data_IF_320453815454
#
_entry.id   IF_320453815454
#
_cell.length_a   1.000
_cell.length_b   1.000
_cell.length_c   1.000
_cell.angle_alpha   90.00
_cell.angle_beta   90.00
_cell.angle_gamma   90.00
#
_symmetry.space_group_name_H-M   'P 1'
#
loop_
_entity.id
_entity.type
_entity.pdbx_description
1 polymer ?
#
# COMPACT_ATOMS: atom_id res chain seq x y z
N UNK A 1 -35.47 13.81 -7.36
CA UNK A 1 -34.91 12.23 -6.55
C UNK A 1 -36.19 11.43 -7.07
N UNK A 2 -36.04 10.49 -7.15
CA UNK A 2 -36.87 8.98 -7.47
C UNK A 2 -37.41 8.53 -6.04
N UNK A 3 -38.22 8.60 -5.68
CA UNK A 3 -38.95 7.80 -4.35
C UNK A 3 -37.89 6.61 -4.21
N UNK A 4 -37.19 6.17 -3.52
CA UNK A 4 -36.20 4.87 -3.69
C UNK A 4 -37.23 3.42 -2.69
N UNK A 5 -37.37 2.16 -3.77
CA UNK A 5 -38.24 1.45 -3.32
C UNK A 5 -37.28 0.45 -2.95
N UNK A 6 -37.86 -0.46 -2.17
CA UNK A 6 -37.25 -1.80 -1.64
C UNK A 6 -37.39 -3.03 -2.08
N UNK A 7 -36.09 -3.22 -3.23
CA UNK A 7 -36.45 -4.60 -3.60
C UNK A 7 -35.31 -5.15 -3.26
N UNK A 8 -34.95 -5.64 -1.87
CA UNK A 8 -33.52 -6.70 -1.86
C UNK A 8 -32.11 -6.85 -1.87
N UNK A 9 -32.15 -5.17 -2.84
CA UNK A 9 -30.46 -4.68 -3.05
C UNK A 9 -29.87 -3.89 -2.06
N UNK A 10 -30.15 -3.71 -0.96
CA UNK A 10 -29.90 -2.68 0.01
C UNK A 10 -30.49 -2.87 1.01
N UNK A 11 -29.64 -2.75 2.56
CA UNK A 11 -29.78 -3.08 3.61
C UNK A 11 -30.92 -2.30 4.33
N UNK A 12 -31.88 -3.13 4.93
CA UNK A 12 -32.96 -2.70 5.18
C UNK A 12 -32.68 -0.91 6.32
N UNK A 13 -32.20 -1.64 6.79
CA UNK A 13 -31.99 0.08 7.62
C UNK A 13 -31.51 1.21 6.96
N UNK A 14 -30.48 0.84 6.26
CA UNK A 14 -30.22 2.15 5.41
C UNK A 14 -31.05 2.78 4.02
N UNK A 15 -31.74 1.68 3.86
CA UNK A 15 -32.92 1.94 3.21
C UNK A 15 -34.34 2.80 3.77
N UNK A 16 -34.29 2.49 4.82
CA UNK A 16 -35.01 2.96 5.97
C UNK A 16 -34.58 4.54 5.83
N UNK A 17 -33.35 4.51 6.43
CA UNK A 17 -32.76 5.59 6.72
C UNK A 17 -33.07 6.73 5.80
N UNK A 18 -32.70 6.53 4.33
CA UNK A 18 -32.49 6.92 2.99
C UNK A 18 -34.11 7.42 3.19
N UNK A 19 -35.46 6.93 3.33
CA UNK A 19 -36.46 7.03 3.19
C UNK A 19 -37.03 7.76 4.30
N UNK A 20 -36.24 7.91 5.56
CA UNK A 20 -36.45 8.91 6.79
C UNK A 20 -35.49 10.06 6.44
N UNK A 21 -34.89 10.80 5.80
CA UNK A 21 -34.12 11.33 5.26
C UNK A 21 -35.08 12.03 4.29
N UNK A 22 -35.67 11.09 2.51
CA UNK A 22 -36.41 11.77 1.70
C UNK A 22 -37.92 12.24 2.25
N UNK A 23 -38.14 12.29 3.21
CA UNK A 23 -39.52 12.00 3.90
C UNK A 23 -39.54 13.21 4.79
N UNK A 24 -38.51 13.39 5.91
CA UNK A 24 -38.22 14.54 6.50
C UNK A 24 -38.45 15.95 5.90
N UNK A 25 -37.38 15.87 5.05
CA UNK A 25 -36.82 16.65 3.82
C UNK A 25 -38.59 17.36 3.04
N UNK A 26 -39.29 16.56 2.95
CA UNK A 26 -41.11 16.66 2.38
C UNK A 26 -41.98 16.79 3.05
N UNK A 27 -42.27 16.41 4.54
CA UNK A 27 -43.57 16.05 5.72
C UNK A 27 -42.85 15.13 6.85
N UNK A 28 -42.94 15.87 7.92
CA UNK A 28 -42.88 15.94 8.88
C UNK A 28 -43.59 14.20 10.04
N UNK A 29 -43.61 13.70 9.32
CA UNK A 29 -44.35 12.47 10.04
C UNK A 29 -44.65 11.43 8.66
N UNK A 30 -43.93 9.65 8.99
CA UNK A 30 -43.89 8.94 7.87
C UNK A 30 -44.83 7.87 8.22
N UNK A 31 -45.88 7.90 7.31
CA UNK A 31 -46.81 7.00 7.64
C UNK A 31 -46.60 5.67 7.01
N UNK A 32 -46.62 4.62 8.18
CA UNK A 32 -46.04 3.28 7.78
C UNK A 32 -46.90 2.68 6.95
N UNK A 33 -47.88 2.87 6.27
CA UNK A 33 -48.77 2.74 5.10
C UNK A 33 -48.02 2.80 3.74
N UNK A 34 -47.53 3.70 4.35
CA UNK A 34 -46.79 4.57 2.46
C UNK A 34 -45.65 3.73 2.28
N UNK A 35 -44.76 3.79 3.68
CA UNK A 35 -43.68 2.76 3.20
C UNK A 35 -43.67 1.35 2.87
N UNK A 36 -44.67 0.87 3.40
CA UNK A 36 -44.60 -0.92 2.95
C UNK A 36 -45.24 -0.46 1.47
N UNK A 37 -46.14 0.60 0.91
CA UNK A 37 -46.07 0.90 -0.53
C UNK A 37 -45.00 0.95 -1.25
N UNK A 38 -43.82 0.90 -0.59
CA UNK A 38 -43.02 1.40 -0.90
C UNK A 38 -42.01 -0.13 -1.57
N UNK A 39 -42.29 -1.15 -0.91
CA UNK A 39 -41.44 -2.55 -1.05
C UNK A 39 -42.37 -3.15 -2.51
N UNK A 40 -40.98 -3.66 -2.66
CA UNK A 40 -41.36 -4.24 -4.07
C UNK A 40 -42.64 -5.40 -3.84
N UNK A 41 -43.37 -5.27 -4.55
CA UNK A 41 -44.78 -6.75 -4.53
C UNK A 41 -44.05 -7.93 -4.60
N UNK A 42 -42.98 -8.44 -5.26
CA UNK A 42 -42.38 -9.23 -5.41
C UNK A 42 -42.24 -10.21 -3.56
N UNK A 43 -41.91 -9.13 -2.79
CA UNK A 43 -41.30 -9.49 -1.59
C UNK A 43 -42.74 -9.25 -0.81
N UNK A 44 -43.06 -10.51 0.45
CA UNK A 44 -44.33 -10.60 0.76
C UNK A 44 -44.07 -10.40 2.05
N UNK A 45 -44.62 -9.23 2.47
CA UNK A 45 -44.50 -9.04 4.25
C UNK A 45 -45.80 -9.52 4.85
N UNK A 46 -45.47 -9.94 6.08
CA UNK A 46 -46.71 -10.34 7.18
C UNK A 46 -47.38 -9.63 7.73
N UNK A 47 -48.98 -9.78 7.50
CA UNK A 47 -49.11 -8.97 8.36
C UNK A 47 -49.54 -8.52 9.75
N UNK A 48 -49.71 -7.44 10.22
CA UNK A 48 -49.87 -6.62 11.31
C UNK A 48 -48.35 -5.84 11.69
N UNK A 49 -47.38 -5.61 10.26
CA UNK A 49 -46.35 -4.21 10.15
C UNK A 49 -47.19 -3.40 11.23
N UNK A 50 -46.77 -2.35 11.81
CA UNK A 50 -47.91 -0.81 12.53
C UNK A 50 -46.53 -0.49 12.81
N UNK A 51 -45.20 -0.44 12.75
CA UNK A 51 -44.10 0.12 12.95
C UNK A 51 -42.54 0.15 11.69
N UNK A 52 -41.97 1.13 12.09
CA UNK A 52 -40.55 0.05 11.23
C UNK A 52 -39.73 -0.56 11.67
N UNK A 53 -39.68 -1.06 13.06
CA UNK A 53 -39.06 -2.02 13.67
C UNK A 53 -39.61 -3.19 13.35
N UNK A 54 -41.00 -3.26 12.64
CA UNK A 54 -41.27 -4.71 12.60
C UNK A 54 -41.10 -4.50 11.20
N UNK A 55 -40.98 -3.71 10.65
CA UNK A 55 -41.07 -3.47 9.45
C UNK A 55 -39.44 -3.93 8.51
N UNK A 56 -38.66 -3.31 9.49
CA UNK A 56 -36.96 -3.78 9.55
C UNK A 56 -36.95 -5.77 9.24
N UNK A 57 -37.68 -5.94 10.84
CA UNK A 57 -37.43 -7.05 10.91
C UNK A 57 -37.65 -8.05 10.10
N UNK A 58 -39.24 -7.89 9.16
CA UNK A 58 -39.47 -8.53 7.97
C UNK A 58 -38.89 -8.26 7.38
N UNK A 59 -38.21 -7.65 7.21
CA UNK A 59 -37.94 -7.16 5.27
C UNK A 59 -35.83 -8.34 5.64
N UNK A 60 -35.54 -8.37 6.79
CA UNK A 60 -34.21 -8.81 7.11
C UNK A 60 -34.75 -10.46 6.87
N UNK A 61 -36.00 -10.99 7.32
CA UNK A 61 -36.60 -12.41 7.30
C UNK A 61 -36.56 -12.43 5.96
N UNK A 62 -37.01 -11.72 5.21
CA UNK A 62 -36.90 -12.02 3.36
C UNK A 62 -36.01 -12.98 2.75
N UNK A 63 -35.82 -13.79 1.98
CA UNK A 63 -35.03 -14.74 1.45
C UNK A 63 -34.36 -12.95 0.22
N UNK A 64 -34.90 -12.40 -0.23
CA UNK A 64 -33.83 -11.48 -0.35
C UNK A 64 -33.13 -11.24 0.25
N UNK A 65 -33.11 -10.45 1.60
CA UNK A 65 -31.98 -9.81 2.52
C UNK A 65 -31.05 -10.80 2.99
N UNK A 66 -31.35 -12.20 2.88
CA UNK A 66 -30.65 -13.64 2.78
C UNK A 66 -29.56 -13.66 1.50
N UNK A 67 -29.97 -13.21 0.37
CA UNK A 67 -29.55 -13.29 -0.99
C UNK A 67 -28.42 -12.19 -0.68
N UNK A 68 -29.21 -10.95 -0.74
CA UNK A 68 -28.01 -9.65 -0.98
C UNK A 68 -26.58 -10.16 0.47
N UNK A 69 -26.97 -10.11 1.71
CA UNK A 69 -26.08 -10.15 2.65
C UNK A 69 -24.89 -11.62 2.00
N UNK A 70 -25.44 -12.41 1.81
CA UNK A 70 -24.08 -13.81 0.79
C UNK A 70 -23.35 -13.25 0.12
N UNK A 71 -24.30 -12.33 -0.80
CA UNK A 71 -23.19 -11.37 -1.95
C UNK A 71 -22.65 -10.83 -1.37
N UNK A 72 -22.90 -9.73 -0.95
CA UNK A 72 -21.96 -8.55 -0.15
C UNK A 72 -20.54 -9.56 0.37
N UNK A 73 -20.78 -10.70 1.42
CA UNK A 73 -19.91 -11.52 1.91
C UNK A 73 -19.03 -12.32 0.79
N UNK A 74 -19.19 -13.00 -0.44
CA UNK A 74 -18.50 -13.18 -1.28
C UNK A 74 -17.82 -12.67 -2.05
N UNK A 75 -18.29 -11.44 -2.34
CA UNK A 75 -17.33 -10.16 -2.87
C UNK A 75 -16.43 -9.52 -1.92
N UNK A 76 -16.82 -9.66 -0.44
CA UNK A 76 -15.55 -9.35 0.47
C UNK A 76 -14.20 -10.75 0.69
N UNK A 77 -14.85 -11.89 0.39
CA UNK A 77 -13.92 -12.59 -0.26
C UNK A 77 -12.89 -12.85 -1.42
N UNK A 78 -13.38 -12.23 -2.52
CA UNK A 78 -12.41 -12.06 -3.31
C UNK A 78 -12.26 -10.07 -3.72
N UNK A 79 -12.31 -9.36 -2.53
CA UNK A 79 -12.05 -7.97 -2.02
C UNK A 79 -10.61 -7.84 -2.59
N UNK A 80 -9.89 -7.03 -2.93
CA UNK A 80 -8.33 -7.01 -3.42
C UNK A 80 -8.06 -5.49 -2.89
N UNK A 81 -7.07 -5.30 -2.44
CA UNK A 81 -6.13 -4.27 -2.26
C UNK A 81 -5.45 -4.11 -2.70
N UNK A 82 -5.67 -2.96 -3.74
CA UNK A 82 -4.66 -2.34 -4.55
C UNK A 82 -4.01 -1.13 -4.13
N UNK A 83 -2.15 -1.20 -3.75
CA UNK A 83 -1.83 -0.13 -3.06
C UNK A 83 -1.94 1.32 -4.08
N UNK A 84 -1.48 2.46 -3.49
CA UNK A 84 -1.24 3.32 -4.59
C UNK A 84 -0.36 3.36 -5.10
N UNK A 85 1.25 2.84 -4.69
CA UNK A 85 2.26 2.97 -5.90
C UNK A 85 1.61 2.16 -6.92
N UNK A 86 0.32 1.32 -7.08
CA UNK A 86 -0.03 0.49 -8.24
C UNK A 86 -1.23 1.46 -8.77
N UNK A 87 -1.82 2.62 -8.38
CA UNK A 87 -2.53 3.27 -8.91
C UNK A 87 -3.55 2.81 -7.91
N UNK A 88 -3.76 2.07 -7.28
CA UNK A 88 -4.83 2.56 -5.81
C UNK A 88 -5.35 3.16 -5.47
N UNK A 89 -6.49 3.10 -4.31
CA UNK A 89 -7.08 4.51 -3.88
C UNK A 89 -7.45 3.60 -2.53
N UNK A 90 -6.40 3.62 -1.05
CA UNK A 90 -6.53 3.12 0.02
C UNK A 90 -8.23 3.76 0.55
N UNK A 91 -8.48 4.95 0.60
CA UNK A 91 -9.65 5.27 1.07
C UNK A 91 -11.19 4.66 0.70
N UNK A 92 -11.02 4.71 -1.26
CA UNK A 92 -12.14 4.18 -1.67
C UNK A 92 -12.44 2.16 -1.34
N UNK A 93 -10.72 1.89 -0.94
CA UNK A 93 -11.11 0.40 -0.61
C UNK A 93 -11.70 0.65 0.93
N UNK A 94 -11.03 1.07 1.93
CA UNK A 94 -11.21 1.03 2.65
C UNK A 94 -13.27 1.21 3.18
N UNK A 95 -13.79 2.21 2.61
CA UNK A 95 -15.01 2.69 2.14
C UNK A 95 -15.80 1.64 1.51
N UNK A 96 -15.48 0.81 0.77
CA UNK A 96 -16.01 -0.30 0.30
C UNK A 96 -15.82 -1.51 1.28
N UNK A 97 -14.79 -1.56 1.55
CA UNK A 97 -14.66 -2.85 2.84
C UNK A 97 -15.39 -2.76 3.78
N UNK A 98 -15.32 -1.62 4.54
CA UNK A 98 -16.62 -1.31 5.60
C UNK A 98 -18.15 -1.52 5.02
N UNK A 99 -18.70 -1.10 4.08
CA UNK A 99 -20.03 -1.14 3.41
C UNK A 99 -19.98 -2.38 3.00
N UNK A 100 -19.22 -3.55 2.51
CA UNK A 100 -19.28 -4.74 2.44
C UNK A 100 -19.50 -5.54 3.68
N UNK A 101 -19.01 -4.94 5.00
CA UNK A 101 -19.27 -5.71 6.19
C UNK A 101 -20.22 -4.97 6.58
N UNK A 102 -20.37 -4.15 6.67
CA UNK A 102 -22.04 -3.55 7.20
C UNK A 102 -23.27 -4.61 6.51
N UNK A 103 -23.30 -4.40 5.24
CA UNK A 103 -24.46 -4.75 3.75
C UNK A 103 -24.65 -6.88 4.60
N UNK A 104 -23.12 -7.57 4.82
CA UNK A 104 -22.82 -8.60 4.94
C UNK A 104 -23.35 -9.23 6.65
N UNK A 105 -23.66 -8.32 7.44
CA UNK A 105 -23.66 -8.10 8.63
C UNK A 105 -22.49 -8.77 9.81
N UNK A 106 -21.30 -8.45 9.30
CA UNK A 106 -20.14 -9.10 9.55
C UNK A 106 -19.86 -8.17 11.20
N UNK A 107 -20.42 -8.31 11.67
CA UNK A 107 -20.06 -7.18 13.17
C UNK A 107 -18.97 -8.19 14.01
N UNK A 108 -18.44 -8.92 13.90
CA UNK A 108 -17.55 -9.52 14.58
C UNK A 108 -16.04 -9.17 13.95
N UNK A 109 -15.06 -8.65 15.03
CA UNK A 109 -13.73 -7.91 14.55
C UNK A 109 -12.81 -9.21 13.63
N UNK A 110 -12.94 -10.03 14.69
CA UNK A 110 -11.81 -11.35 14.30
C UNK A 110 -12.12 -11.50 12.29
N UNK A 111 -13.80 -11.88 11.76
CA UNK A 111 -14.33 -12.04 11.20
C UNK A 111 -13.26 -11.14 9.65
N UNK A 112 -13.80 -9.64 10.30
CA UNK A 112 -12.98 -8.50 9.98
C UNK A 112 -11.65 -9.11 9.31
N UNK A 113 -10.91 -8.79 10.19
CA UNK A 113 -9.44 -9.03 10.69
C UNK A 113 -9.15 -10.26 9.06
N UNK A 114 -9.56 -11.19 9.20
CA UNK A 114 -9.88 -12.39 8.33
C UNK A 114 -9.78 -11.91 7.02
N UNK A 115 -10.90 -11.16 6.49
CA UNK A 115 -11.55 -10.73 5.22
C UNK A 115 -9.98 -9.55 4.72
N UNK A 116 -9.81 -8.75 5.81
CA UNK A 116 -8.85 -7.52 4.97
C UNK A 116 -7.28 -8.01 5.12
N UNK A 117 -7.22 -9.21 5.86
CA UNK A 117 -6.05 -9.50 5.92
C UNK A 117 -6.08 -10.62 4.38
N UNK A 118 -7.03 -11.42 4.00
CA UNK A 118 -6.84 -12.34 2.90
C UNK A 118 -7.59 -11.02 1.39
N UNK A 119 -7.32 -9.73 1.65
CA UNK A 119 -7.65 -8.54 0.48
C UNK A 119 -6.17 -8.09 0.10
N UNK A 120 -4.97 -9.02 1.31
CA UNK A 120 -3.89 -8.17 1.12
C UNK A 120 -3.26 -8.44 -0.48
N UNK A 121 -2.24 -8.26 -0.85
CA UNK A 121 -2.00 -8.62 -2.40
C UNK A 121 -1.29 -10.25 -1.92
N UNK A 122 -0.99 -11.01 -2.78
CA UNK A 122 -0.83 -12.62 -2.33
C UNK A 122 1.04 -12.44 -2.67
N UNK A 123 1.53 -11.34 -3.18
CA UNK A 123 3.11 -11.26 -3.83
C UNK A 123 3.66 -11.08 -2.36
N UNK A 124 4.10 -11.73 -1.61
CA UNK A 124 5.47 -12.04 -0.74
C UNK A 124 5.27 -10.20 -0.51
N UNK A 125 4.58 -9.97 0.58
CA UNK A 125 4.26 -8.92 0.69
C UNK A 125 4.97 -8.77 2.64
N UNK A 126 5.97 -9.52 2.87
CA UNK A 126 6.84 -10.09 4.39
C UNK A 126 6.46 -8.76 4.85
N UNK A 127 6.52 -7.76 4.73
CA UNK A 127 6.72 -6.43 5.20
C UNK A 127 4.98 -6.41 5.98
N UNK A 128 4.07 -5.88 4.75
CA UNK A 128 2.94 -5.61 5.23
C UNK A 128 2.07 -6.91 6.04
N UNK A 129 2.26 -7.64 5.48
CA UNK A 129 1.48 -8.97 5.84
C UNK A 129 2.10 -9.53 7.49
N UNK A 130 3.69 -9.30 7.84
CA UNK A 130 3.78 -9.39 9.18
C UNK A 130 3.66 -8.59 9.94
N UNK A 131 3.49 -7.13 9.50
CA UNK A 131 3.42 -6.11 10.25
C UNK A 131 1.94 -6.14 10.64
N UNK A 132 1.26 -6.75 9.15
CA UNK A 132 -0.59 -6.57 9.88
C UNK A 132 -0.60 -7.81 10.60
N UNK A 133 0.11 -8.82 11.09
CA UNK A 133 -0.46 -9.92 12.28
C UNK A 133 0.36 -9.30 13.51
N UNK A 134 0.90 -8.73 13.77
CA UNK A 134 1.43 -7.90 14.75
C UNK A 134 0.77 -7.18 15.39
N UNK A 135 0.06 -5.79 14.59
CA UNK A 135 -0.42 -4.61 14.93
C UNK A 135 -1.87 -5.36 14.97
N UNK A 136 -2.52 -6.22 14.47
CA UNK A 136 -3.59 -6.37 14.67
C UNK A 136 -4.27 -7.42 16.10
N UNK A 137 -3.03 -7.57 16.57
CA UNK A 137 -3.30 -9.13 17.77
C UNK A 137 -4.56 -8.35 18.84
N UNK A 138 -4.64 -6.99 19.23
CA UNK A 138 -5.21 -6.36 20.20
C UNK A 138 -6.13 -5.60 20.01
N UNK A 139 -6.08 -5.70 18.51
CA UNK A 139 -7.63 -4.62 17.99
C UNK A 139 -8.79 -5.25 18.37
N UNK A 140 -9.80 -4.01 18.59
CA UNK A 140 -11.14 -5.06 19.29
C UNK A 140 -12.35 -4.05 18.13
N UNK A 141 -12.22 -3.72 18.15
CA UNK A 141 -13.25 -2.55 16.74
C UNK A 141 -12.65 -2.34 15.36
N UNK A 142 -13.76 -2.36 14.77
CA UNK A 142 -13.63 -1.98 13.27
C UNK A 142 -12.62 -0.43 12.79
N UNK A 143 -12.74 0.43 13.46
CA UNK A 143 -11.90 1.67 13.14
C UNK A 143 -11.07 1.29 14.20
N UNK A 144 -10.67 0.99 15.08
CA UNK A 144 -9.50 0.57 15.09
C UNK A 144 -8.35 -0.09 13.88
N UNK A 145 -8.86 -1.06 13.90
CA UNK A 145 -8.87 -2.45 12.47
C UNK A 145 -8.16 -1.44 11.62
N UNK A 146 -9.07 -0.12 10.81
CA UNK A 146 -8.70 0.62 9.82
C UNK A 146 -7.43 1.46 10.43
N UNK A 147 -7.83 2.19 11.07
CA UNK A 147 -6.64 3.11 11.91
C UNK A 147 -5.18 2.10 12.19
N UNK A 148 -4.96 0.71 12.17
CA UNK A 148 -3.73 0.46 12.47
C UNK A 148 -3.34 -0.62 10.76
N UNK A 149 -4.41 -0.58 9.95
CA UNK A 149 -3.99 -0.40 8.34
C UNK A 149 -3.80 0.23 7.49
N UNK A 150 -4.25 1.64 8.26
CA UNK A 150 -3.57 2.98 7.24
C UNK A 150 -2.61 2.99 8.07
N UNK A 151 -1.99 3.06 9.14
CA UNK A 151 -0.57 3.09 9.59
C UNK A 151 0.36 1.88 8.74
N UNK A 152 0.21 1.00 8.61
CA UNK A 152 0.93 -0.14 7.78
C UNK A 152 1.02 0.38 6.15
N UNK A 153 -0.44 1.19 5.82
CA UNK A 153 0.17 1.35 4.63
C UNK A 153 0.81 2.80 4.47
N UNK A 154 0.94 3.47 5.36
CA UNK A 154 1.68 4.82 5.24
C UNK A 154 3.16 4.39 5.78
N UNK A 155 3.30 3.30 6.54
CA UNK A 155 4.58 3.05 6.33
C UNK A 155 5.70 2.03 5.39
N UNK A 156 4.85 1.88 4.80
CA UNK A 156 4.58 0.70 3.28
C UNK A 156 4.94 2.04 2.43
N UNK A 157 4.30 2.97 2.13
CA UNK A 157 4.59 3.85 1.06
C UNK A 157 5.79 4.61 1.46
N UNK A 158 6.34 4.83 2.44
CA UNK A 158 7.63 5.15 3.16
C UNK A 158 9.10 4.54 2.75
N UNK A 159 9.09 2.95 2.58
CA UNK A 159 10.18 2.42 2.51
C UNK A 159 10.44 2.08 0.94
N UNK A 160 11.75 2.00 0.92
CA UNK A 160 12.63 2.35 -0.27
C UNK A 160 12.76 0.77 -0.96
N UNK A 161 12.20 0.51 -2.31
CA UNK A 161 12.07 -0.69 -3.35
C UNK A 161 12.97 -0.48 -4.22
N UNK A 162 13.21 -1.56 -4.95
CA UNK A 162 14.03 -1.64 -5.95
C UNK A 162 13.74 -0.61 -7.34
N UNK A 163 13.98 0.08 -8.08
CA UNK A 163 13.67 1.02 -9.02
C UNK A 163 13.33 2.23 -7.92
N UNK A 164 12.88 2.70 -6.84
CA UNK A 164 13.25 3.95 -6.11
C UNK A 164 14.20 4.76 -6.28
N UNK A 165 14.04 6.03 -6.37
CA UNK A 165 14.93 6.97 -6.70
C UNK A 165 15.14 7.54 -5.43
N UNK A 166 16.72 7.87 -4.79
CA UNK A 166 16.66 8.29 -3.93
C UNK A 166 18.05 9.40 -3.73
N UNK A 167 18.24 9.79 -3.12
CA UNK A 167 19.12 10.88 -2.42
C UNK A 167 20.39 10.12 -1.46
N UNK A 168 21.57 10.43 -1.94
CA UNK A 168 22.58 9.85 -0.74
C UNK A 168 23.78 10.96 -0.18
N UNK A 169 22.98 11.39 1.28
CA UNK A 169 23.63 12.64 2.19
C UNK A 169 24.67 12.03 2.71
N UNK A 170 25.23 12.44 2.76
CA UNK A 170 26.76 12.41 3.49
C UNK A 170 26.88 13.45 4.85
N UNK A 171 27.11 12.20 6.05
CA UNK A 171 26.17 12.67 7.25
C UNK A 171 27.12 13.55 7.56
N UNK A 172 27.94 13.86 8.10
CA UNK A 172 29.57 14.88 8.23
C UNK A 172 29.15 16.39 7.55
N UNK A 173 28.69 16.57 6.66
CA UNK A 173 28.56 17.57 5.42
C UNK A 173 27.29 18.14 5.56
N UNK A 174 26.39 17.24 5.66
CA UNK A 174 25.10 17.51 4.80
C UNK A 174 24.70 17.70 3.62
N UNK A 175 25.44 17.37 2.60
CA UNK A 175 25.88 17.48 1.26
C UNK A 175 25.46 16.11 0.20
N UNK A 176 24.76 15.91 -0.79
CA UNK A 176 24.15 15.10 -1.37
C UNK A 176 25.36 14.57 -2.58
N UNK A 177 25.63 13.36 -2.68
CA UNK A 177 26.44 12.87 -3.40
C UNK A 177 25.96 12.90 -4.80
N UNK A 178 26.58 13.41 -5.55
CA UNK A 178 26.16 13.79 -6.78
C UNK A 178 27.48 13.29 -8.13
N UNK A 179 26.67 13.12 -9.30
CA UNK A 179 27.46 12.91 -10.57
C UNK A 179 26.82 14.09 -11.99
N UNK A 180 27.50 13.94 -12.82
CA UNK A 180 27.29 14.66 -13.81
C UNK A 180 27.27 13.86 -15.26
N UNK A 181 26.65 14.12 -16.15
CA UNK A 181 26.63 13.21 -17.39
C UNK A 181 27.85 13.78 -17.96
N UNK A 182 28.29 12.74 -18.53
CA UNK A 182 29.64 13.00 -19.22
C UNK A 182 30.86 13.45 -18.46
N UNK A 183 30.93 13.76 -17.14
CA UNK A 183 32.19 14.25 -16.39
C UNK A 183 32.48 13.04 -15.92
N UNK A 184 33.82 12.53 -16.10
CA UNK A 184 34.03 11.35 -16.12
C UNK A 184 35.94 11.59 -15.17
N UNK A 185 36.49 10.85 -14.65
CA UNK A 185 38.04 10.65 -14.25
C UNK A 185 38.86 11.29 -15.34
N UNK A 186 39.70 11.43 -14.97
CA UNK A 186 40.82 11.93 -16.46
C UNK A 186 41.75 10.78 -16.50
N UNK A 187 42.15 10.27 -14.94
CA UNK A 187 42.94 8.66 -14.52
C UNK A 187 42.06 7.89 -14.05
N UNK A 188 43.00 7.10 -13.56
CA UNK A 188 42.41 5.73 -12.89
C UNK A 188 40.91 4.74 -14.09
N UNK A 189 40.07 4.97 -13.44
CA UNK A 189 38.87 4.05 -13.72
C UNK A 189 38.89 4.71 -14.98
N UNK A 190 38.83 6.25 -15.34
CA UNK A 190 38.29 7.16 -16.17
C UNK A 190 36.41 7.02 -16.50
N UNK A 191 36.24 6.64 -15.61
CA UNK A 191 35.09 6.21 -15.63
C UNK A 191 34.10 7.41 -14.73
N UNK A 192 32.80 7.43 -14.61
CA UNK A 192 31.91 8.40 -14.62
C UNK A 192 32.40 8.85 -13.32
N UNK A 193 32.76 10.73 -13.22
CA UNK A 193 33.23 11.04 -11.61
C UNK A 193 31.81 11.69 -10.90
N UNK A 194 32.45 11.00 -9.71
CA UNK A 194 30.95 11.20 -7.73
C UNK A 194 31.74 11.30 -7.50
N UNK A 195 31.16 13.10 -6.64
CA UNK A 195 31.38 13.74 -5.48
C UNK A 195 30.62 14.63 -4.77
N UNK A 196 30.88 14.74 -4.28
CA UNK A 196 29.90 15.35 -3.01
C UNK A 196 29.48 16.85 -3.30
N UNK A 197 28.06 17.36 -3.41
CA UNK A 197 27.81 18.41 -3.96
C UNK A 197 26.66 19.33 -3.64
N UNK A 198 25.37 19.94 -3.94
CA UNK A 198 24.73 20.50 -3.02
C UNK A 198 24.24 19.76 -1.69
N UNK A 199 23.91 20.95 -0.60
CA UNK A 199 23.38 20.68 0.46
C UNK A 199 21.93 20.24 0.28
N UNK A 200 21.20 20.63 -0.88
CA UNK A 200 20.09 20.41 -1.49
C UNK A 200 19.83 19.05 -2.16
N UNK A 201 18.94 18.31 -1.90
CA UNK A 201 18.86 17.41 -3.32
C UNK A 201 18.25 18.14 -4.83
N UNK A 202 19.21 17.89 -5.44
CA UNK A 202 19.44 18.56 -7.30
C UNK A 202 19.41 17.23 -8.04
N UNK A 203 18.45 17.29 -9.31
CA UNK A 203 18.95 16.26 -10.36
C UNK A 203 20.15 15.56 -10.59
N UNK A 204 21.06 16.00 -10.01
CA UNK A 204 22.60 15.32 -10.33
C UNK A 204 22.94 14.56 -8.93
N UNK A 205 22.10 14.80 -8.34
CA UNK A 205 22.45 13.93 -6.90
C UNK A 205 21.12 12.80 -6.36
N UNK A 206 20.35 12.67 -8.09
CA UNK A 206 19.55 11.46 -8.04
C UNK A 206 19.76 9.87 -8.34
N UNK A 207 19.87 8.68 -7.53
CA UNK A 207 20.14 7.86 -7.81
C UNK A 207 18.77 6.65 -7.67
N UNK A 208 19.00 5.89 -9.00
CA UNK A 208 17.91 4.59 -8.60
C UNK A 208 18.55 3.09 -8.47
N UNK A 209 18.00 3.12 -6.68
CA UNK A 209 18.35 2.11 -6.21
C UNK A 209 17.81 0.51 -7.07
N UNK A 210 18.61 -0.13 -7.35
CA UNK A 210 18.58 -1.06 -7.90
C UNK A 210 19.01 -2.74 -7.18
N UNK A 211 18.41 -3.56 -6.68
CA UNK A 211 18.86 -4.83 -6.02
C UNK A 211 17.38 -6.11 -6.25
N UNK A 212 18.29 -7.37 -6.34
CA UNK A 212 17.24 -8.07 -6.27
C UNK A 212 16.14 -8.69 -5.63
N UNK A 213 14.65 -8.71 -5.79
CA UNK A 213 13.91 -8.59 -4.97
C UNK A 213 13.16 -7.33 -4.67
N UNK A 214 12.19 -7.07 -4.05
CA UNK A 214 11.08 -6.35 -3.90
C UNK A 214 11.89 -5.25 -2.44
N UNK A 215 12.29 -5.68 -1.74
CA UNK A 215 12.76 -4.65 -0.71
C UNK A 215 13.73 -4.73 0.24
N UNK A 216 14.87 -4.02 0.43
CA UNK A 216 16.32 -3.67 0.80
C UNK A 216 16.31 -3.87 1.77
N UNK A 217 15.63 -4.36 2.70
CA UNK A 217 16.21 -4.37 3.83
C UNK A 217 16.07 -6.23 4.33
N UNK A 218 15.97 -7.07 3.70
CA UNK A 218 15.16 -8.41 4.15
C UNK A 218 16.05 -9.21 3.03
N UNK A 219 17.08 -9.17 2.21
CA UNK A 219 18.21 -9.96 1.88
C UNK A 219 19.40 -9.40 1.99
N UNK A 220 20.75 -10.19 2.16
CA UNK A 220 21.97 -9.93 1.11
C UNK A 220 22.08 -9.82 -0.29
N UNK A 221 21.42 -8.96 -0.14
CA UNK A 221 21.57 -8.37 -1.75
C UNK A 221 22.27 -7.20 -2.11
N UNK A 222 23.29 -7.63 -3.27
CA UNK A 222 24.16 -6.41 -3.80
C UNK A 222 22.81 -5.36 -4.06
N UNK A 223 23.12 -4.10 -3.36
CA UNK A 223 22.85 -3.07 -3.88
C UNK A 223 23.45 -2.12 -5.09
N UNK A 224 23.24 -2.02 -6.15
CA UNK A 224 23.40 -1.26 -7.35
C UNK A 224 22.98 0.41 -7.13
N UNK A 225 23.45 1.79 -7.21
CA UNK A 225 22.59 2.82 -7.47
C UNK A 225 23.12 3.02 -8.89
N UNK A 226 22.05 3.53 -9.47
CA UNK A 226 22.51 4.53 -11.07
C UNK A 226 21.83 5.44 -10.83
N UNK A 227 23.05 6.55 -11.22
CA UNK A 227 22.51 7.74 -11.40
C UNK A 227 21.70 8.22 -12.45
N UNK A 228 20.71 9.03 -11.78
CA UNK A 228 19.07 9.23 -13.08
C UNK A 228 19.75 9.98 -14.43
N UNK A 229 20.89 10.89 -14.09
CA UNK A 229 20.63 11.23 -15.70
C UNK A 229 21.66 10.78 -16.50
N UNK A 230 22.38 10.08 -16.10
CA UNK A 230 23.69 9.40 -16.91
C UNK A 230 23.48 8.15 -17.32
N UNK A 231 22.26 7.43 -16.80
CA UNK A 231 21.77 5.58 -16.76
C UNK A 231 23.68 4.78 -16.34
N UNK A 232 24.51 5.69 -15.52
CA UNK A 232 25.29 4.65 -15.12
C UNK A 232 25.23 4.39 -13.58
N UNK A 233 25.85 3.14 -13.52
CA UNK A 233 25.97 2.75 -12.14
C UNK A 233 27.48 3.14 -11.24
N UNK A 234 27.38 3.36 -9.92
CA UNK A 234 27.89 3.55 -9.33
C UNK A 234 29.02 2.17 -9.02
N UNK A 235 30.08 2.44 -8.57
CA UNK A 235 30.77 1.26 -8.60
C UNK A 235 31.86 0.82 -9.89
N UNK A 236 32.64 0.11 -10.16
CA UNK A 236 33.72 0.40 -11.19
C UNK A 236 34.06 -1.25 -11.09
N UNK A 237 33.41 -2.10 -11.19
CA UNK A 237 33.70 -3.58 -11.22
C UNK A 237 34.14 -3.93 -12.74
N UNK A 238 35.51 -4.25 -12.66
CA UNK A 238 36.17 -4.71 -13.66
C UNK A 238 37.01 -5.68 -13.87
N UNK A 239 36.68 -6.62 -14.70
CA UNK A 239 36.80 -8.57 -14.90
C UNK A 239 37.94 -8.15 -16.04
N UNK A 240 39.12 -8.91 -15.27
CA UNK A 240 40.23 -9.37 -16.05
C UNK A 240 40.49 -10.90 -16.18
N UNK A 241 41.01 -11.63 -16.75
CA UNK A 241 41.09 -12.49 -17.03
C UNK A 241 42.48 -13.12 -16.54
N UNK A 242 42.93 -13.54 -15.40
CA UNK A 242 44.64 -13.84 -14.55
C UNK A 242 44.75 -15.26 -15.13
N UNK A 243 45.56 -14.92 -16.22
CA UNK A 243 46.25 -15.96 -16.67
C UNK A 243 47.11 -17.14 -15.79
N UNK A 244 47.56 -16.86 -14.94
CA UNK A 244 47.74 -17.28 -13.35
C UNK A 244 47.25 -18.78 -13.21
N UNK A 245 45.71 -18.09 -12.73
CA UNK A 245 45.33 -18.96 -12.03
C UNK A 245 43.94 -19.65 -13.05
N UNK A 246 44.07 -18.88 -14.02
CA UNK A 246 42.85 -19.57 -15.41
C UNK A 246 41.70 -19.05 -14.64
N UNK A 247 41.31 -17.95 -14.48
CA UNK A 247 40.08 -17.28 -13.92
C UNK A 247 39.53 -16.25 -14.17
N UNK A 248 38.73 -15.62 -14.40
CA UNK A 248 38.06 -14.41 -14.10
C UNK A 248 37.88 -13.96 -13.00
N UNK A 249 39.10 -12.97 -12.53
CA UNK A 249 38.92 -12.17 -11.07
C UNK A 249 38.33 -11.01 -11.38
N UNK A 250 37.32 -10.54 -10.57
CA UNK A 250 36.40 -9.51 -10.27
C UNK A 250 37.14 -8.11 -9.42
N UNK A 251 37.69 -7.15 -9.82
CA UNK A 251 38.07 -6.15 -8.86
C UNK A 251 37.98 -4.81 -8.82
N UNK A 252 38.72 -4.57 -8.39
CA UNK A 252 37.86 -2.47 -8.14
C UNK A 252 38.61 -1.97 -8.29
N UNK A 253 38.35 -1.03 -9.20
CA UNK A 253 39.44 0.67 -8.79
C UNK A 253 39.73 0.96 -7.72
N UNK A 254 40.82 1.78 -7.75
CA UNK A 254 41.46 2.46 -6.33
C UNK A 254 40.86 3.94 -7.01
N UNK A 255 41.06 4.86 -6.23
CA UNK A 255 40.57 6.50 -5.66
C UNK A 255 42.38 6.80 -6.64
N UNK A 256 42.55 7.66 -6.46
CA UNK A 256 43.60 8.33 -7.47
C UNK A 256 44.57 8.83 -6.52
N UNK A 257 43.74 9.49 -5.77
CA UNK A 257 44.10 10.77 -4.35
C UNK A 257 44.33 9.79 -2.84
N UNK A 258 43.56 8.79 -2.39
CA UNK A 258 43.55 8.43 -1.33
C UNK A 258 43.86 6.69 -1.63
N UNK A 259 44.00 5.98 -2.64
CA UNK A 259 44.14 4.47 -2.71
C UNK A 259 43.28 3.56 -2.56
N UNK A 260 42.33 4.05 -1.95
CA UNK A 260 40.92 3.43 -1.24
C UNK A 260 40.43 2.75 -2.08
N UNK A 261 39.38 1.78 -2.17
CA UNK A 261 38.66 1.47 -3.28
C UNK A 261 37.54 2.12 -3.92
N UNK A 262 37.32 2.36 -5.09
CA UNK A 262 35.98 2.38 -5.36
C UNK A 262 34.74 2.05 -5.56
N UNK A 263 34.03 2.56 -4.02
CA UNK A 263 33.20 1.31 -3.99
C UNK A 263 32.17 0.50 -4.12
N UNK A 264 31.70 -0.02 -4.13
CA UNK A 264 30.10 -0.83 -4.18
C UNK A 264 29.49 -1.19 -3.06
N UNK A 265 28.56 -0.66 -2.86
CA UNK A 265 27.70 -0.47 -1.87
C UNK A 265 27.05 -1.83 -1.29
N UNK A 266 27.64 -2.68 -0.46
CA UNK A 266 26.46 -3.62 0.00
C UNK A 266 25.99 -2.70 1.56
N UNK A 267 24.96 -3.36 1.97
CA UNK A 267 24.27 -2.95 3.15
C UNK A 267 24.30 -4.13 3.58
N UNK A 268 24.16 -3.94 5.27
CA UNK A 268 24.36 -5.50 6.36
C UNK A 268 22.69 -4.92 7.21
N UNK A 269 22.40 -6.14 7.42
CA UNK A 269 20.75 -5.78 7.79
C UNK A 269 20.69 -4.58 9.18
N UNK A 270 21.52 -3.96 9.45
CA UNK A 270 21.30 -3.03 11.10
C UNK A 270 21.18 -1.30 9.99
N UNK A 271 20.72 -1.30 9.01
CA UNK A 271 20.30 0.19 8.74
C UNK A 271 20.54 0.92 7.48
N UNK A 272 20.16 2.01 6.85
CA UNK A 272 20.34 2.33 5.76
C UNK A 272 21.61 3.01 6.03
N UNK A 273 22.39 2.65 6.59
CA UNK A 273 23.74 3.79 6.57
C UNK A 273 24.88 2.86 5.05
N UNK A 274 25.27 3.49 4.47
CA UNK A 274 25.91 3.32 3.51
C UNK A 274 27.79 3.59 3.80
N UNK A 275 28.55 3.37 4.70
CA UNK A 275 29.41 4.31 5.19
C UNK A 275 29.07 5.34 6.20
N UNK A 276 29.18 6.64 5.66
CA UNK A 276 29.40 7.82 5.86
C UNK A 276 27.52 8.60 5.43
N UNK A 277 27.29 7.48 4.66
CA UNK A 277 26.50 8.32 3.29
C UNK A 277 24.85 7.57 4.21
N UNK A 278 23.73 8.40 4.25
CA UNK A 278 22.33 7.72 4.88
C UNK A 278 21.30 8.06 3.43
N UNK A 279 20.79 7.09 2.70
CA UNK A 279 19.86 7.36 1.75
C UNK A 279 18.79 7.56 2.38
N UNK A 280 18.24 8.95 1.33
CA UNK A 280 16.92 9.58 1.84
C UNK A 280 16.60 9.39 0.76
N UNK A 281 14.65 9.16 0.92
CA UNK A 281 13.42 9.74 0.06
C UNK A 281 13.00 10.91 -0.73
#
# INVERSE_FOLDING_TARGET
MDLPKYNGNIHPDEWINDLQTYFNIKQNLINIDIVISLVDSTIKLPTGIDNIEKLRNALKEDISFTVFKNTNKRILQSLKYNPERKGGNTSNFISNFRKLCYNAEINDVEEQKKFLYKSLPNNHFDYISNEFYEKMKNVNSINELIKRFEEIVLEESNLIRNGSIVALKHVATGKYLSSVKNLCYITGSRSQLVFIGSSEPIPNSLWKIEFSGELAAYTDNSIRLRHVKSDTFLGILYCYYDNISGRSIRDYYKSPSTNHTEEVVMMDTTGMEIGNLIIVN
#
